data_IF_932253918883
#
_entry.id   IF_932253918883
#
_cell.length_a   1.000
_cell.length_b   1.000
_cell.length_c   1.000
_cell.angle_alpha   90.00
_cell.angle_beta   90.00
_cell.angle_gamma   90.00
#
_symmetry.space_group_name_H-M   'P 1'
#
loop_
_entity.id
_entity.type
_entity.pdbx_description
1 polymer ?
#
# COMPACT_ATOMS: atom_id res chain seq x y z
N UNK A 1 3.73 -2.79 -8.42
CA UNK A 1 3.35 -4.26 -8.60
C UNK A 1 4.22 -4.69 -9.41
N UNK A 2 4.27 -4.59 -11.02
CA UNK A 2 5.27 -5.06 -11.87
C UNK A 2 5.98 -5.28 -11.20
N UNK A 3 7.19 -4.59 -10.57
CA UNK A 3 8.43 -5.03 -10.62
C UNK A 3 8.57 -6.26 -8.82
N UNK A 4 7.58 -6.38 -8.42
CA UNK A 4 7.66 -7.79 -7.43
C UNK A 4 7.19 -8.54 -7.90
N UNK A 5 6.23 -8.40 -8.70
CA UNK A 5 5.90 -9.73 -10.01
C UNK A 5 7.19 -10.34 -11.25
N UNK A 6 7.93 -9.25 -11.42
CA UNK A 6 9.48 -9.83 -12.30
C UNK A 6 10.11 -10.62 -11.25
N UNK A 7 10.81 -9.94 -9.67
CA UNK A 7 11.31 -10.39 -9.23
C UNK A 7 11.12 -11.59 -8.60
N UNK A 8 10.07 -12.16 -9.07
CA UNK A 8 9.23 -13.22 -8.57
C UNK A 8 9.15 -14.38 -9.41
N UNK A 9 9.89 -13.63 -10.72
CA UNK A 9 9.84 -15.23 -11.72
C UNK A 9 8.39 -14.96 -12.39
N UNK A 10 7.43 -13.91 -12.64
CA UNK A 10 5.99 -13.68 -13.11
C UNK A 10 5.06 -14.43 -12.25
N UNK A 11 4.87 -14.71 -11.30
CA UNK A 11 4.29 -15.41 -10.12
C UNK A 11 2.70 -14.83 -10.89
N UNK A 12 2.29 -13.84 -11.07
CA UNK A 12 1.03 -13.15 -11.44
C UNK A 12 0.85 -13.67 -12.60
N UNK A 13 1.50 -13.65 -13.04
CA UNK A 13 1.48 -13.80 -14.73
C UNK A 13 2.37 -13.25 -15.48
N UNK A 14 2.62 -13.12 -16.97
CA UNK A 14 3.27 -12.16 -17.44
C UNK A 14 2.90 -10.93 -18.06
N UNK A 15 1.68 -11.28 -18.52
CA UNK A 15 0.24 -10.68 -19.24
C UNK A 15 -0.64 -10.08 -18.15
N UNK A 16 -0.12 -9.99 -16.63
CA UNK A 16 -0.66 -9.15 -15.39
C UNK A 16 -0.98 -7.93 -15.42
N UNK A 17 -1.96 -7.36 -15.50
CA UNK A 17 -2.31 -6.02 -16.06
C UNK A 17 -2.78 -5.25 -14.16
N UNK A 18 -2.31 -4.29 -13.79
CA UNK A 18 -2.36 -3.00 -12.66
C UNK A 18 -2.88 -1.99 -12.90
N UNK A 19 -3.94 -1.94 -12.37
CA UNK A 19 -4.66 0.06 -12.26
C UNK A 19 -5.36 0.06 -11.03
N UNK A 20 -4.96 1.69 -10.77
CA UNK A 20 -5.11 1.84 -9.36
C UNK A 20 -6.69 2.82 -9.10
N UNK A 21 -7.35 2.93 -8.48
CA UNK A 21 -8.95 4.08 -8.06
C UNK A 21 -8.58 3.93 -7.50
N UNK A 22 -9.63 5.30 -6.95
CA UNK A 22 -9.40 5.84 -5.87
C UNK A 22 -11.45 6.01 -6.06
N UNK A 23 -12.24 5.70 -4.90
CA UNK A 23 -13.25 6.03 -4.98
C UNK A 23 -13.56 7.47 -4.47
N UNK A 24 -14.24 8.42 -5.34
CA UNK A 24 -14.92 9.73 -5.04
C UNK A 24 -15.91 10.01 -4.77
N UNK A 25 -16.95 9.08 -4.56
CA UNK A 25 -18.48 9.14 -3.92
C UNK A 25 -19.51 8.62 -4.85
N UNK A 26 -20.55 8.60 -4.70
CA UNK A 26 -21.60 8.40 -5.77
C UNK A 26 -22.13 9.88 -6.69
N UNK A 27 -22.62 9.44 -7.70
CA UNK A 27 -23.55 10.31 -8.64
C UNK A 27 -22.94 11.40 -8.68
N UNK A 28 -23.48 12.92 -8.82
CA UNK A 28 -22.67 14.25 -9.17
C UNK A 28 -22.03 14.58 -8.32
N UNK A 29 -21.99 14.45 -7.06
CA UNK A 29 -20.47 14.87 -6.25
C UNK A 29 -19.42 14.06 -6.37
N UNK A 30 -19.92 12.14 -6.58
CA UNK A 30 -18.45 11.73 -6.93
C UNK A 30 -17.83 12.32 -8.39
N UNK A 31 -18.58 12.73 -9.35
CA UNK A 31 -18.08 13.15 -10.17
C UNK A 31 -17.25 14.43 -10.15
N UNK A 32 -18.33 15.06 -9.50
CA UNK A 32 -17.33 16.25 -9.35
C UNK A 32 -15.77 16.45 -8.50
N UNK A 33 -15.64 15.13 -7.22
CA UNK A 33 -14.73 14.81 -6.64
C UNK A 33 -13.50 14.42 -7.60
N UNK A 34 -14.26 13.31 -8.13
CA UNK A 34 -12.88 12.31 -8.72
C UNK A 34 -12.67 13.47 -10.39
N UNK A 35 -13.39 14.61 -10.85
CA UNK A 35 -12.71 15.73 -11.73
C UNK A 35 -11.44 16.64 -10.86
N UNK A 36 -11.81 16.64 -9.88
CA UNK A 36 -10.61 17.42 -8.43
C UNK A 36 -9.61 16.58 -8.27
N UNK A 37 -9.75 15.43 -7.93
CA UNK A 37 -8.60 14.39 -7.54
C UNK A 37 -7.69 14.31 -8.77
N UNK A 38 -7.92 14.01 -10.28
CA UNK A 38 -7.56 14.32 -11.40
C UNK A 38 -6.99 15.54 -12.17
N UNK A 39 -7.44 16.79 -11.20
CA UNK A 39 -6.48 17.75 -11.51
C UNK A 39 -5.54 17.97 -10.45
N UNK A 40 -5.54 17.30 -9.13
CA UNK A 40 -4.79 17.11 -8.25
C UNK A 40 -3.23 16.81 -8.96
N UNK A 41 -2.23 17.34 -8.48
CA UNK A 41 -0.69 16.80 -9.23
C UNK A 41 0.20 17.01 -7.96
N UNK A 42 0.18 15.86 -6.89
CA UNK A 42 0.82 15.93 -5.76
C UNK A 42 2.38 16.20 -6.06
N UNK A 43 3.04 15.86 -7.36
CA UNK A 43 4.20 16.61 -7.50
C UNK A 43 4.98 17.44 -7.90
N UNK A 44 3.59 18.71 -8.48
CA UNK A 44 4.17 19.76 -8.98
C UNK A 44 3.37 20.77 -8.12
N UNK A 45 3.32 20.16 -6.94
CA UNK A 45 2.23 21.81 -6.40
C UNK A 45 3.51 21.95 -4.51
N UNK A 46 3.95 23.24 -4.66
CA UNK A 46 4.47 23.94 -3.63
C UNK A 46 3.41 24.30 -2.55
N UNK A 47 2.57 23.35 -3.09
CA UNK A 47 1.15 23.73 -1.64
C UNK A 47 1.12 21.95 -0.92
N UNK A 48 2.04 21.23 -0.91
CA UNK A 48 2.16 20.32 0.15
C UNK A 48 2.61 20.93 1.49
N UNK A 49 2.33 19.97 2.21
CA UNK A 49 3.21 20.59 3.68
C UNK A 49 4.73 20.89 3.53
N UNK A 50 4.82 22.16 4.02
CA UNK A 50 6.55 22.64 4.28
C UNK A 50 7.24 21.31 5.17
N UNK A 51 8.47 21.47 4.77
CA UNK A 51 9.43 20.57 5.48
C UNK A 51 8.75 21.05 6.89
N UNK A 52 8.63 19.84 8.25
CA UNK A 52 8.29 20.03 9.54
C UNK A 52 6.41 20.33 9.26
N UNK A 53 6.27 20.51 8.47
CA UNK A 53 4.07 20.71 9.10
C UNK A 53 3.27 19.42 8.39
N UNK A 54 4.27 18.07 8.72
CA UNK A 54 3.41 17.11 8.56
C UNK A 54 2.00 17.28 9.42
N UNK A 55 1.55 15.73 9.68
CA UNK A 55 -0.04 15.68 10.24
C UNK A 55 0.61 15.91 11.71
N UNK A 56 -0.37 16.87 12.11
CA UNK A 56 -0.70 16.84 13.57
C UNK A 56 -0.51 15.06 14.35
N UNK A 57 -0.18 14.92 15.72
CA UNK A 57 -0.31 14.10 16.23
C UNK A 57 -1.29 13.24 16.60
N UNK A 58 -2.66 14.12 16.56
CA UNK A 58 -3.84 13.63 16.87
C UNK A 58 -4.56 13.09 15.25
N UNK A 59 -4.09 14.08 14.33
CA UNK A 59 -4.28 12.97 12.82
C UNK A 59 -3.59 12.09 12.31
N UNK A 60 -1.94 11.86 13.06
CA UNK A 60 -1.87 10.50 12.59
C UNK A 60 -2.53 9.52 13.86
N UNK A 61 -2.70 9.72 14.75
CA UNK A 61 -3.51 8.66 15.94
C UNK A 61 -4.66 8.21 15.12
N UNK A 62 -5.47 8.92 14.93
CA UNK A 62 -7.01 8.77 14.88
C UNK A 62 -6.92 8.64 13.00
N UNK A 63 -6.07 9.05 12.37
CA UNK A 63 -6.34 8.58 10.84
C UNK A 63 -6.46 6.78 10.90
N UNK A 64 -6.84 6.69 9.51
CA UNK A 64 -6.93 5.07 9.22
C UNK A 64 -7.31 4.98 7.33
N UNK A 65 -6.93 3.97 6.93
CA UNK A 65 -7.29 3.79 5.60
C UNK A 65 -7.87 2.16 5.51
N UNK A 66 -8.17 2.32 4.02
CA UNK A 66 -8.59 1.12 3.94
C UNK A 66 -8.73 0.29 1.98
N UNK A 67 -7.78 -0.36 1.70
CA UNK A 67 -7.32 -0.75 0.69
C UNK A 67 -8.06 -2.00 0.06
N UNK A 68 -8.69 -2.25 -0.78
CA UNK A 68 -9.81 -2.99 -1.75
C UNK A 68 -8.57 -3.37 -3.01
N UNK A 69 -7.99 -4.77 -2.63
CA UNK A 69 -7.35 -5.24 -3.80
C UNK A 69 -8.68 -6.10 -4.90
N UNK A 70 -8.94 -6.08 -6.08
CA UNK A 70 -9.73 -6.54 -6.59
C UNK A 70 -8.87 -7.15 -7.79
N UNK A 71 -8.78 -8.63 -7.71
CA UNK A 71 -8.03 -9.82 -9.03
C UNK A 71 -9.19 -10.93 -9.61
N UNK A 72 -8.58 -10.34 -10.76
CA UNK A 72 -9.71 -11.33 -11.93
C UNK A 72 -8.74 -12.03 -12.20
N UNK A 73 -9.31 -13.04 -12.04
CA UNK A 73 -8.42 -14.61 -13.20
C UNK A 73 -8.74 -14.86 -14.59
N UNK A 74 -8.08 -15.61 -15.40
CA UNK A 74 -7.80 -15.65 -16.44
C UNK A 74 -9.53 -16.61 -16.70
N UNK A 75 -9.83 -17.31 -15.81
CA UNK A 75 -11.18 -18.14 -16.00
C UNK A 75 -12.17 -17.09 -15.71
N UNK A 76 -12.09 -16.13 -15.34
CA UNK A 76 -12.93 -14.64 -14.91
C UNK A 76 -13.66 -14.88 -13.26
N UNK A 77 -13.31 -16.19 -12.41
CA UNK A 77 -12.79 -16.00 -10.72
C UNK A 77 -12.85 -14.84 -10.18
N UNK A 78 -13.36 -14.17 -9.61
CA UNK A 78 -12.92 -12.87 -8.65
C UNK A 78 -12.39 -12.98 -7.20
N UNK A 79 -11.19 -12.43 -6.83
CA UNK A 79 -10.59 -12.80 -5.53
C UNK A 79 -10.64 -11.58 -4.86
N UNK A 80 -11.07 -10.97 -3.94
CA UNK A 80 -11.43 -10.15 -3.18
C UNK A 80 -10.29 -9.59 -1.70
N UNK A 81 -9.57 -8.93 -1.95
CA UNK A 81 -8.36 -8.97 -0.53
C UNK A 81 -8.49 -7.40 0.37
N UNK A 82 -8.57 -7.52 1.24
CA UNK A 82 -8.99 -5.83 2.30
C UNK A 82 -7.51 -5.40 2.96
N UNK A 83 -6.53 -4.40 2.74
CA UNK A 83 -5.80 -4.20 3.67
C UNK A 83 -6.28 -2.80 4.61
N UNK A 84 -5.97 -2.85 5.26
CA UNK A 84 -6.10 -1.90 6.43
C UNK A 84 -5.28 -1.39 7.17
N UNK A 85 -4.92 -0.04 7.75
CA UNK A 85 -4.30 0.34 8.91
C UNK A 85 -5.02 1.32 10.16
N UNK A 86 -4.66 0.92 11.17
CA UNK A 86 -4.91 2.08 12.53
C UNK A 86 -4.46 3.40 12.48
N UNK A 87 -3.48 4.06 11.56
CA UNK A 87 -3.09 5.20 11.20
C UNK A 87 -3.21 5.66 10.39
N UNK A 88 -2.76 7.19 10.09
CA UNK A 88 -2.38 7.86 8.95
C UNK A 88 -1.93 6.93 7.55
N UNK A 89 -2.60 7.04 6.75
CA UNK A 89 -1.39 6.26 5.77
C UNK A 89 -0.52 7.41 5.07
N UNK A 90 0.08 8.69 5.86
CA UNK A 90 1.12 9.35 5.34
C UNK A 90 2.10 9.12 5.96
N UNK A 91 2.19 9.07 7.17
CA UNK A 91 3.25 9.42 8.44
C UNK A 91 3.32 7.90 9.30
N UNK A 92 1.89 7.98 9.98
CA UNK A 92 1.79 7.28 11.29
C UNK A 92 1.92 5.48 10.85
N UNK A 93 1.28 5.36 9.84
CA UNK A 93 1.78 3.62 9.13
C UNK A 93 2.62 4.00 8.71
N UNK A 94 3.28 4.48 7.71
CA UNK A 94 4.73 4.44 6.75
C UNK A 94 5.48 4.30 7.71
N UNK A 95 5.89 5.19 8.64
CA UNK A 95 6.93 5.22 9.88
C UNK A 95 6.99 3.18 10.30
N UNK A 96 5.86 2.99 10.95
CA UNK A 96 5.48 1.82 11.37
C UNK A 96 6.07 0.59 10.45
N UNK A 97 5.57 0.90 9.22
CA UNK A 97 5.79 0.07 7.96
C UNK A 97 7.60 -0.25 7.84
N UNK A 98 8.38 1.01 7.42
CA UNK A 98 9.17 1.44 7.39
C UNK A 98 10.28 0.63 8.50
N UNK A 99 10.02 0.58 9.79
CA UNK A 99 10.31 0.37 10.66
C UNK A 99 10.62 -1.50 10.82
N UNK A 100 9.12 -1.42 10.60
CA UNK A 100 9.23 -3.56 10.71
C UNK A 100 9.59 -4.11 9.18
N UNK A 101 9.69 -3.39 8.59
CA UNK A 101 10.46 -3.85 7.20
C UNK A 101 12.07 -3.94 7.22
N UNK A 102 12.65 -2.83 7.71
CA UNK A 102 13.99 -2.92 8.57
C UNK A 102 14.02 -4.08 9.63
N UNK A 103 13.67 -4.56 10.43
CA UNK A 103 13.68 -5.88 11.56
C UNK A 103 13.27 -7.17 11.21
N UNK A 104 12.52 -7.27 9.54
CA UNK A 104 12.28 -8.04 8.87
C UNK A 104 13.07 -7.92 8.00
N UNK A 105 13.94 -7.54 7.45
CA UNK A 105 15.67 -7.66 7.22
C UNK A 105 16.60 -8.34 7.60
N UNK A 106 16.57 -8.08 9.44
CA UNK A 106 17.14 -8.46 10.28
C UNK A 106 17.15 -9.90 10.62
N UNK A 107 16.05 -10.04 11.05
CA UNK A 107 15.96 -11.04 12.21
C UNK A 107 14.48 -12.09 11.05
N UNK A 108 14.17 -11.93 10.11
CA UNK A 108 13.29 -13.16 9.80
C UNK A 108 13.75 -13.22 7.83
N UNK A 109 14.37 -12.64 7.34
CA UNK A 109 14.92 -13.04 6.10
C UNK A 109 16.06 -12.85 5.93
N UNK A 110 17.14 -13.15 7.11
CA UNK A 110 18.70 -12.57 7.27
C UNK A 110 19.32 -13.65 6.19
N UNK A 111 18.70 -14.83 5.68
CA UNK A 111 19.72 -15.49 4.50
C UNK A 111 19.19 -14.74 2.86
N UNK A 112 18.61 -13.62 2.87
CA UNK A 112 18.28 -12.93 1.59
C UNK A 112 19.39 -12.72 0.95
N UNK A 113 19.02 -12.99 -0.43
CA UNK A 113 20.50 -12.36 -1.33
C UNK A 113 20.66 -10.80 -1.27
N UNK A 114 21.69 -10.19 -1.31
CA UNK A 114 21.33 -8.44 -1.55
C UNK A 114 20.83 -8.42 -2.73
N UNK A 115 20.92 -7.13 -3.14
CA UNK A 115 20.30 -6.49 -4.41
C UNK A 115 19.16 -5.10 -4.64
N UNK A 116 18.57 -4.90 -5.31
CA UNK A 116 17.83 -4.05 -5.60
C UNK A 116 16.29 -4.75 -5.84
N UNK A 117 15.71 -4.87 -4.68
CA UNK A 117 14.32 -5.77 -4.12
C UNK A 117 13.45 -5.04 -3.94
N UNK A 118 11.83 -5.37 -4.05
CA UNK A 118 10.59 -4.80 -3.49
C UNK A 118 10.38 -5.65 -2.33
N UNK A 119 9.74 -4.65 -1.21
CA UNK A 119 9.89 -5.81 0.02
C UNK A 119 8.49 -6.65 -0.27
N UNK A 120 8.15 -7.20 -1.30
CA UNK A 120 6.68 -8.17 -1.54
C UNK A 120 7.61 -9.14 -1.62
N UNK A 121 8.91 -9.13 -2.56
CA UNK A 121 9.70 -9.92 -2.88
C UNK A 121 10.71 -10.49 -2.28
N UNK A 122 11.05 -9.91 -1.35
CA UNK A 122 12.42 -10.23 -0.66
C UNK A 122 12.11 -10.17 1.08
N UNK A 123 11.03 -9.90 1.25
CA UNK A 123 10.16 -10.39 2.43
C UNK A 123 9.09 -11.09 2.63
N UNK A 124 8.01 -10.56 1.89
CA UNK A 124 7.10 -11.25 1.72
C UNK A 124 5.89 -11.44 2.73
N UNK A 125 5.44 -12.69 3.25
CA UNK A 125 4.58 -13.04 3.81
C UNK A 125 5.63 -12.79 5.59
N UNK A 126 6.65 -13.19 5.36
CA UNK A 126 7.44 -12.81 7.27
C UNK A 126 6.92 -10.91 7.13
N UNK A 127 7.28 -9.76 6.45
CA UNK A 127 6.75 -8.28 6.90
C UNK A 127 5.30 -8.64 7.09
N UNK A 128 4.42 -8.99 6.13
CA UNK A 128 3.40 -9.47 6.41
C UNK A 128 2.78 -9.66 7.47
N UNK A 129 3.37 -10.68 8.28
CA UNK A 129 3.32 -11.38 9.74
C UNK A 129 3.51 -9.68 10.80
N UNK A 130 4.54 -9.41 10.32
CA UNK A 130 4.68 -7.93 11.56
C UNK A 130 4.78 -7.17 11.54
N UNK A 131 3.94 -6.58 10.15
CA UNK A 131 2.81 -5.63 9.89
C UNK A 131 1.20 -5.54 10.80
N UNK A 132 1.11 -7.19 10.86
CA UNK A 132 -0.03 -7.28 11.40
C UNK A 132 0.34 -7.52 13.15
N UNK A 133 1.00 -8.10 13.62
CA UNK A 133 1.32 -8.32 14.82
C UNK A 133 2.02 -7.19 15.58
N UNK A 134 2.25 -5.95 14.75
CA UNK A 134 3.33 -4.79 15.28
C UNK A 134 2.82 -3.53 14.84
N UNK A 135 2.47 -3.46 13.77
CA UNK A 135 2.01 -2.26 12.93
C UNK A 135 0.36 -2.28 12.76
N UNK A 136 -0.26 -2.67 13.84
CA UNK A 136 -1.74 -2.54 13.25
C UNK A 136 -2.20 -2.77 12.30
N UNK A 137 -2.09 -3.21 11.21
CA UNK A 137 -2.64 -3.57 9.79
C UNK A 137 -3.28 -4.72 9.99
N UNK A 138 -4.04 -5.04 9.31
CA UNK A 138 -5.07 -6.26 8.94
C UNK A 138 -4.33 -6.82 7.32
N UNK A 139 -4.72 -7.63 7.20
CA UNK A 139 -4.65 -8.33 5.62
C UNK A 139 -6.39 -9.45 5.63
N UNK A 140 -7.10 -9.14 5.06
CA UNK A 140 -8.13 -10.57 4.46
C UNK A 140 -7.85 -10.43 3.28
N UNK A 141 -8.34 -11.79 3.13
CA UNK A 141 -9.10 -12.40 1.60
C UNK A 141 -10.11 -13.38 1.75
N UNK A 142 -10.67 -13.43 0.40
CA UNK A 142 -12.36 -14.19 0.88
C UNK A 142 -12.62 -14.22 -0.66
#
# INVERSE_FOLDING_TARGET
VHRTNFLLGQAYGADFVYDEMMVAGLGDMGKAAAEAIAKMNPLASDKGPKPGEGPSKEERENGHYDILFVGETSGGDRIDAVVTGDKDPGYGSTSKMIAQAALCLVHDVPDAKGGIWTPGAIMGAPLRQRLIDHAGMTFTAG
#
